data_IF_346249830585
#
_entry.id   IF_346249830585
#
_cell.length_a   1.000
_cell.length_b   1.000
_cell.length_c   1.000
_cell.angle_alpha   90.00
_cell.angle_beta   90.00
_cell.angle_gamma   90.00
#
_symmetry.space_group_name_H-M   'P 1'
#
loop_
_entity.id
_entity.type
_entity.pdbx_description
1 polymer ?
#
# COMPACT_ATOMS: atom_id res chain seq x y z
N UNK A 1 -16.76 21.00 -15.61
CA UNK A 1 -17.26 19.46 -14.77
C UNK A 1 -15.91 19.67 -13.93
N UNK A 2 -16.75 19.38 -12.96
CA UNK A 2 -16.19 19.45 -11.13
C UNK A 2 -15.84 17.76 -11.15
N UNK A 3 -14.85 17.57 -10.80
CA UNK A 3 -14.47 16.10 -10.29
C UNK A 3 -13.96 15.95 -9.14
N UNK A 4 -14.58 14.74 -8.09
CA UNK A 4 -14.46 14.89 -6.81
C UNK A 4 -12.79 14.41 -6.66
N UNK A 5 -11.87 14.99 -5.69
CA UNK A 5 -10.22 14.65 -5.60
C UNK A 5 -10.56 12.75 -4.63
N UNK A 6 -11.11 11.98 -5.95
CA UNK A 6 -10.43 10.97 -5.99
C UNK A 6 -9.89 10.31 -6.43
N UNK A 7 -8.93 8.93 -6.76
CA UNK A 7 -9.03 7.71 -7.85
C UNK A 7 -10.35 7.02 -8.07
N UNK A 8 -10.56 7.04 -9.35
CA UNK A 8 -11.56 6.02 -10.03
C UNK A 8 -10.69 4.82 -10.17
N UNK A 9 -11.61 3.13 -9.71
CA UNK A 9 -11.31 2.21 -10.90
C UNK A 9 -10.59 2.40 -12.18
N UNK A 10 -9.61 2.18 -12.87
CA UNK A 10 -8.90 2.24 -13.90
C UNK A 10 -8.04 3.29 -13.86
N UNK A 11 -8.42 4.60 -13.49
CA UNK A 11 -7.44 5.54 -13.21
C UNK A 11 -5.87 5.15 -12.26
N UNK A 12 -5.15 5.93 -13.05
CA UNK A 12 -3.67 5.53 -12.42
C UNK A 12 -3.81 6.68 -11.54
N UNK A 13 -3.00 6.14 -10.55
CA UNK A 13 -2.51 6.90 -9.10
C UNK A 13 -1.34 7.76 -9.84
N UNK A 14 -1.21 8.84 -9.30
CA UNK A 14 -0.15 9.98 -9.42
C UNK A 14 1.66 9.21 -9.38
N UNK A 15 2.37 8.90 -10.45
CA UNK A 15 3.57 8.42 -10.04
C UNK A 15 4.98 8.82 -9.16
N UNK A 16 4.92 9.67 -9.27
CA UNK A 16 5.29 10.65 -7.86
C UNK A 16 5.11 10.20 -6.04
N UNK A 17 4.13 10.07 -6.53
CA UNK A 17 3.03 9.76 -5.02
C UNK A 17 3.44 7.88 -4.80
N UNK A 18 3.39 7.39 -5.97
CA UNK A 18 3.25 5.92 -5.54
C UNK A 18 4.96 5.58 -5.78
N UNK A 19 5.95 6.27 -6.37
CA UNK A 19 7.55 6.38 -5.87
C UNK A 19 7.86 6.32 -4.58
N UNK A 20 7.08 7.68 -4.15
CA UNK A 20 7.61 7.86 -2.36
C UNK A 20 6.91 7.08 -1.50
N UNK A 21 5.71 6.31 -1.92
CA UNK A 21 5.42 5.47 -0.69
C UNK A 21 5.92 4.10 -0.90
N UNK A 22 6.26 4.04 -1.89
CA UNK A 22 7.19 2.85 -2.54
C UNK A 22 8.69 3.26 -1.38
N UNK A 23 8.99 4.06 -1.77
CA UNK A 23 10.46 4.73 -0.80
C UNK A 23 10.68 4.37 0.95
N UNK A 24 9.49 5.17 1.63
CA UNK A 24 9.06 5.44 2.46
C UNK A 24 8.78 3.54 3.01
N UNK A 25 8.14 3.02 2.26
CA UNK A 25 7.66 1.35 3.13
C UNK A 25 9.20 0.58 2.64
N UNK A 26 10.34 1.00 1.60
CA UNK A 26 11.43 -0.09 1.53
C UNK A 26 12.18 0.63 2.66
N UNK A 27 12.37 1.57 3.37
CA UNK A 27 13.06 2.36 4.32
C UNK A 27 12.67 1.77 6.22
N UNK A 28 11.49 1.31 5.77
CA UNK A 28 10.81 1.20 6.83
C UNK A 28 11.28 -0.22 7.70
N UNK A 29 11.53 0.12 9.22
CA UNK A 29 12.06 -0.98 9.70
C UNK A 29 10.51 -1.97 10.47
N UNK A 30 9.29 -1.20 10.35
CA UNK A 30 8.08 -2.42 10.88
C UNK A 30 6.45 -1.24 10.09
N UNK A 31 6.25 -2.35 9.32
CA UNK A 31 5.05 -1.36 8.75
C UNK A 31 3.96 -2.55 9.52
N UNK A 32 2.94 -1.76 9.73
CA UNK A 32 1.43 -1.97 10.33
C UNK A 32 0.37 -1.69 9.60
N UNK A 33 -0.01 -3.18 8.56
CA UNK A 33 -1.48 -2.86 7.91
C UNK A 33 -2.74 -3.18 8.76
N UNK A 34 -3.22 -1.61 8.61
CA UNK A 34 -4.74 -1.73 9.82
C UNK A 34 -5.81 -2.21 8.71
N UNK A 35 -7.08 -2.79 9.26
CA UNK A 35 -8.10 -3.22 8.55
C UNK A 35 -8.22 -3.14 6.91
N UNK A 36 -7.38 -2.98 5.95
CA UNK A 36 -6.91 -3.41 4.64
C UNK A 36 -6.92 -4.97 4.35
N UNK A 37 -7.98 -5.08 3.16
CA UNK A 37 -7.79 -6.43 2.46
C UNK A 37 -6.35 -6.87 2.18
N UNK A 38 -5.90 -5.91 1.25
CA UNK A 38 -4.63 -6.14 0.85
C UNK A 38 -4.94 -6.61 -0.58
N UNK A 39 -6.06 -5.98 -1.20
CA UNK A 39 -6.43 -6.88 -2.92
C UNK A 39 -6.44 -5.92 -4.10
N UNK A 40 -6.71 -4.61 -3.60
CA UNK A 40 -6.46 -3.44 -4.33
C UNK A 40 -5.36 -2.84 -4.93
N UNK A 41 -4.51 -3.64 -6.33
CA UNK A 41 -3.78 -2.65 -6.70
C UNK A 41 -3.46 -1.12 -6.65
N UNK A 42 -2.30 -0.84 -6.69
CA UNK A 42 -0.96 -1.01 -6.81
C UNK A 42 -0.77 -0.73 -5.44
N UNK A 43 -1.73 -0.12 -4.38
CA UNK A 43 -1.73 0.19 -2.58
C UNK A 43 -1.11 -1.27 -1.96
N UNK A 44 -2.16 -2.61 -2.34
CA UNK A 44 -1.90 -4.02 -1.84
C UNK A 44 -0.52 -4.24 -1.88
N UNK A 45 0.63 -4.02 -3.03
CA UNK A 45 2.30 -4.57 -2.74
C UNK A 45 2.71 -3.56 -2.15
N UNK A 46 2.69 -2.43 -1.75
CA UNK A 46 3.26 -1.67 -0.66
C UNK A 46 4.23 -1.97 0.37
N UNK A 47 3.15 -2.84 1.32
CA UNK A 47 3.59 -3.53 2.40
C UNK A 47 4.93 -4.54 2.32
N UNK A 48 4.90 -4.67 0.96
CA UNK A 48 5.84 -6.14 0.39
C UNK A 48 7.30 -5.85 0.62
N UNK A 49 7.56 -3.98 0.05
CA UNK A 49 8.87 -3.68 -0.23
C UNK A 49 9.39 -3.79 1.08
N UNK A 50 9.08 -3.32 2.37
CA UNK A 50 9.22 -3.14 3.91
C UNK A 50 10.05 -4.89 4.09
N UNK A 51 9.28 -5.80 3.57
CA UNK A 51 9.97 -6.96 3.91
C UNK A 51 10.89 -7.37 3.47
N UNK A 52 10.85 -7.46 2.00
CA UNK A 52 11.94 -7.57 1.04
C UNK A 52 13.16 -6.71 1.38
N UNK A 53 13.38 -5.62 2.27
CA UNK A 53 14.22 -4.75 2.61
C UNK A 53 14.45 -5.10 4.08
N UNK A 54 14.18 -5.93 4.50
CA UNK A 54 14.12 -6.43 6.00
C UNK A 54 13.45 -6.30 7.04
N UNK A 55 12.63 -5.13 6.50
CA UNK A 55 11.68 -5.01 8.06
C UNK A 55 10.88 -6.02 8.28
N UNK A 56 10.11 -5.68 9.39
CA UNK A 56 8.76 -6.28 9.57
C UNK A 56 7.55 -5.50 9.81
N UNK A 57 6.82 -6.51 8.80
CA UNK A 57 5.35 -6.43 8.42
C UNK A 57 4.30 -7.27 9.91
N UNK A 58 3.40 -6.48 9.97
CA UNK A 58 2.41 -6.88 10.95
C UNK A 58 1.07 -6.60 10.40
N UNK A 59 0.20 -7.48 9.99
CA UNK A 59 -1.37 -7.45 9.22
C UNK A 59 -2.08 -7.68 10.69
N UNK A 60 -3.16 -6.42 10.40
CA UNK A 60 -4.38 -6.42 12.47
C UNK A 60 -5.66 -6.18 10.59
N UNK A 61 -6.27 -7.29 10.51
CA UNK A 61 -7.31 -7.89 9.89
C UNK A 61 -8.44 -9.05 10.54
N UNK A 62 -9.85 -8.56 10.52
CA UNK A 62 -10.29 -9.58 10.48
C UNK A 62 -10.72 -11.03 10.05
N UNK A 63 -10.93 -10.53 8.78
CA UNK A 63 -10.16 -11.53 7.74
C UNK A 63 -9.00 -11.51 7.29
N UNK A 64 -8.70 -12.63 6.82
CA UNK A 64 -7.19 -13.11 6.14
C UNK A 64 -7.11 -12.35 5.38
N UNK A 65 -5.95 -12.23 4.61
CA UNK A 65 -5.69 -11.30 3.48
C UNK A 65 -4.64 -11.71 2.49
N UNK A 66 -4.45 -12.02 1.11
CA UNK A 66 -3.66 -12.29 0.52
C UNK A 66 -2.02 -12.64 0.65
N UNK A 67 -1.88 -11.34 1.56
CA UNK A 67 -0.34 -11.45 2.40
C UNK A 67 -0.37 -12.24 3.52
#
# INVERSE_FOLDING_TARGET
MLKPDIIFYGEQLEPALLDQAYRDMANADLVLVLGSSLTVQPAASLPMATYYHGGRLVIVNSPETPL
#
